data_IF_217902859450
#
_entry.id   IF_217902859450
#
_cell.length_a   1.000
_cell.length_b   1.000
_cell.length_c   1.000
_cell.angle_alpha   90.00
_cell.angle_beta   90.00
_cell.angle_gamma   90.00
#
_symmetry.space_group_name_H-M   'P 1'
#
loop_
_entity.id
_entity.type
_entity.pdbx_description
1 polymer ?
#
# COMPACT_ATOMS: atom_id res chain seq x y z
N UNK A 1 -100.73 4.67 -27.92
CA UNK A 1 -99.76 5.33 -27.62
C UNK A 1 -99.68 6.68 -28.26
N UNK A 2 -99.58 7.72 -28.20
CA UNK A 2 -99.09 8.74 -28.65
C UNK A 2 -98.43 8.96 -29.09
N UNK A 3 -97.84 9.79 -30.03
CA UNK A 3 -96.12 10.25 -30.92
C UNK A 3 -95.84 10.93 -29.73
N UNK A 4 -96.15 11.82 -28.97
CA UNK A 4 -95.27 12.83 -27.52
C UNK A 4 -95.10 11.61 -27.02
N UNK A 5 -95.77 10.59 -26.30
CA UNK A 5 -95.16 9.95 -25.30
C UNK A 5 -93.97 9.31 -25.65
N UNK A 6 -93.60 8.91 -27.28
CA UNK A 6 -92.57 8.17 -27.85
C UNK A 6 -91.31 8.93 -27.35
N UNK A 7 -91.43 10.11 -28.37
CA UNK A 7 -90.38 11.40 -28.24
C UNK A 7 -89.90 11.43 -27.10
N UNK A 8 -90.93 11.53 -25.96
CA UNK A 8 -90.07 11.71 -24.65
C UNK A 8 -89.31 10.36 -23.97
N UNK A 9 -89.94 9.51 -24.62
CA UNK A 9 -89.22 8.00 -23.70
C UNK A 9 -87.73 7.78 -24.60
N UNK A 10 -87.73 8.59 -25.58
CA UNK A 10 -86.55 8.32 -26.83
C UNK A 10 -85.53 9.40 -25.93
N UNK A 11 -85.77 10.70 -25.97
CA UNK A 11 -84.88 11.53 -25.17
C UNK A 11 -84.86 11.48 -23.83
N UNK A 12 -84.96 10.58 -22.96
CA UNK A 12 -84.88 10.31 -21.61
C UNK A 12 -83.86 9.12 -21.77
N UNK A 13 -83.85 8.31 -22.84
CA UNK A 13 -82.78 7.19 -22.63
C UNK A 13 -81.56 7.75 -24.11
N UNK A 14 -81.38 8.45 -24.53
CA UNK A 14 -80.47 9.21 -24.91
C UNK A 14 -79.51 10.20 -24.00
N UNK A 15 -80.22 11.10 -22.86
CA UNK A 15 -79.63 11.29 -22.03
C UNK A 15 -79.22 10.53 -20.74
N UNK A 16 -79.82 9.25 -20.54
CA UNK A 16 -79.28 8.65 -19.19
C UNK A 16 -77.80 8.33 -20.13
N UNK A 17 -77.90 7.69 -21.36
CA UNK A 17 -76.75 6.64 -22.29
C UNK A 17 -75.57 8.26 -22.66
N UNK A 18 -76.02 9.13 -22.38
CA UNK A 18 -74.48 10.59 -22.75
C UNK A 18 -74.79 11.09 -20.94
N UNK A 19 -75.12 11.12 -19.92
CA UNK A 19 -74.36 11.08 -18.88
C UNK A 19 -73.92 10.11 -18.16
N UNK A 20 -74.37 8.96 -18.27
CA UNK A 20 -73.22 6.94 -17.81
C UNK A 20 -72.26 7.28 -18.98
N UNK A 21 -71.93 8.11 -20.05
CA UNK A 21 -70.62 8.09 -20.75
C UNK A 21 -69.48 8.90 -20.02
N UNK A 22 -69.88 9.81 -19.66
CA UNK A 22 -69.18 10.92 -18.84
C UNK A 22 -68.15 10.30 -17.46
N UNK A 23 -69.07 9.42 -16.78
CA UNK A 23 -68.02 8.27 -15.31
C UNK A 23 -66.95 7.88 -16.05
N UNK A 24 -67.09 6.96 -17.35
CA UNK A 24 -66.53 5.96 -17.25
C UNK A 24 -65.01 6.72 -17.98
N UNK A 25 -65.15 7.93 -19.05
CA UNK A 25 -64.49 8.73 -19.31
C UNK A 25 -63.27 9.43 -18.46
N UNK A 26 -63.82 9.96 -16.96
CA UNK A 26 -63.15 10.38 -16.37
C UNK A 26 -62.48 9.44 -15.69
N UNK A 27 -63.06 8.00 -15.13
CA UNK A 27 -61.75 6.99 -15.12
C UNK A 27 -60.97 6.21 -15.47
N UNK A 28 -61.15 6.63 -16.82
CA UNK A 28 -60.54 5.95 -17.70
C UNK A 28 -58.71 7.58 -17.62
N UNK A 29 -59.58 8.17 -17.47
CA UNK A 29 -58.88 9.59 -17.93
C UNK A 29 -57.45 9.75 -16.34
N UNK A 30 -58.65 9.61 -15.52
CA UNK A 30 -57.80 9.28 -13.92
C UNK A 30 -56.91 8.23 -13.69
N UNK A 31 -57.23 7.08 -14.25
CA UNK A 31 -56.14 5.94 -14.34
C UNK A 31 -54.88 6.22 -15.69
N UNK A 32 -55.24 6.96 -16.58
CA UNK A 32 -54.00 7.58 -17.31
C UNK A 32 -53.30 8.46 -16.88
N UNK A 33 -53.37 9.15 -16.35
CA UNK A 33 -53.06 10.59 -15.44
C UNK A 33 -52.11 9.88 -14.37
N UNK A 34 -52.81 8.28 -13.45
CA UNK A 34 -51.75 7.76 -12.88
C UNK A 34 -50.91 7.05 -13.46
N UNK A 35 -50.63 6.49 -14.33
CA UNK A 35 -50.00 5.80 -15.11
C UNK A 35 -48.57 6.45 -15.47
N UNK A 36 -49.10 7.85 -16.37
CA UNK A 36 -48.03 8.92 -16.72
C UNK A 36 -47.58 9.14 -15.55
N UNK A 37 -48.55 9.67 -14.20
CA UNK A 37 -46.93 9.93 -12.93
C UNK A 37 -46.20 8.90 -12.72
N UNK A 38 -46.89 7.48 -12.87
CA UNK A 38 -46.02 6.52 -12.37
C UNK A 38 -44.47 6.12 -13.09
N UNK A 39 -44.84 6.44 -14.47
CA UNK A 39 -43.62 6.44 -15.41
C UNK A 39 -43.12 7.34 -15.41
N UNK A 40 -43.01 9.13 -14.73
CA UNK A 40 -42.18 10.16 -14.70
C UNK A 40 -41.46 9.78 -13.52
N UNK A 41 -42.17 8.95 -12.52
CA UNK A 41 -41.93 8.99 -11.10
C UNK A 41 -40.83 7.78 -11.40
N UNK A 42 -40.74 6.59 -12.07
CA UNK A 42 -39.87 5.46 -12.81
C UNK A 42 -38.64 5.93 -13.23
N UNK A 43 -38.82 6.70 -14.00
CA UNK A 43 -38.16 7.75 -15.00
C UNK A 43 -36.98 8.62 -14.01
N UNK A 44 -37.65 9.04 -12.85
CA UNK A 44 -36.39 9.83 -11.65
C UNK A 44 -35.75 9.25 -10.94
N UNK A 45 -36.54 7.90 -10.54
CA UNK A 45 -35.36 6.85 -10.25
C UNK A 45 -34.64 6.11 -10.69
N UNK A 46 -34.82 5.89 -12.24
CA UNK A 46 -33.65 5.07 -12.91
C UNK A 46 -32.87 6.05 -13.33
N UNK A 47 -33.12 8.02 -13.39
CA UNK A 47 -31.60 8.47 -13.82
C UNK A 47 -31.42 9.11 -12.16
N UNK A 48 -31.94 8.85 -11.22
CA UNK A 48 -31.33 9.04 -10.15
C UNK A 48 -30.37 7.32 -9.97
N UNK A 49 -30.74 6.54 -10.23
CA UNK A 49 -29.94 5.29 -10.09
C UNK A 49 -28.45 5.18 -10.93
N UNK A 50 -29.26 6.01 -12.17
CA UNK A 50 -27.94 6.05 -13.16
C UNK A 50 -26.65 6.88 -12.80
N UNK A 51 -26.81 8.12 -12.40
CA UNK A 51 -26.10 8.69 -11.44
C UNK A 51 -25.47 7.97 -10.48
N UNK A 52 -26.03 7.22 -9.22
CA UNK A 52 -25.27 6.81 -7.99
C UNK A 52 -24.51 5.40 -8.77
N UNK A 53 -24.87 5.07 -9.93
CA UNK A 53 -23.96 3.65 -10.86
C UNK A 53 -22.35 4.58 -11.34
N UNK A 54 -22.66 5.61 -11.81
CA UNK A 54 -21.73 6.61 -12.10
C UNK A 54 -20.80 7.46 -11.26
N UNK A 55 -21.23 7.98 -10.07
CA UNK A 55 -20.41 8.01 -8.81
C UNK A 55 -19.76 6.88 -8.34
N UNK A 56 -20.71 5.76 -8.29
CA UNK A 56 -19.84 4.18 -7.60
C UNK A 56 -18.61 3.56 -8.47
N UNK A 57 -19.09 3.62 -10.09
CA UNK A 57 -17.76 3.16 -11.17
C UNK A 57 -16.31 4.14 -10.92
N UNK A 58 -17.21 5.35 -10.49
CA UNK A 58 -15.45 6.51 -10.56
C UNK A 58 -14.90 5.99 -9.16
N UNK A 59 -15.49 6.08 -8.22
CA UNK A 59 -14.97 5.76 -6.55
C UNK A 59 -14.35 4.36 -7.18
N UNK A 60 -14.94 3.09 -7.80
CA UNK A 60 -14.32 2.37 -7.88
C UNK A 60 -12.86 2.19 -8.81
N UNK A 61 -12.62 3.41 -9.68
CA UNK A 61 -11.89 3.68 -10.41
C UNK A 61 -10.74 4.25 -9.54
N UNK A 62 -10.95 5.22 -8.82
CA UNK A 62 -9.81 5.53 -7.93
C UNK A 62 -9.86 4.47 -6.75
N UNK A 63 -10.50 3.95 -6.39
CA UNK A 63 -9.84 2.49 -5.74
C UNK A 63 -8.63 2.12 -6.31
N UNK A 64 -9.17 1.21 -7.19
CA UNK A 64 -8.68 0.36 -8.37
C UNK A 64 -6.87 1.09 -8.19
N UNK A 65 -6.90 2.46 -8.25
CA UNK A 65 -5.46 3.15 -8.90
C UNK A 65 -4.92 3.14 -7.68
N UNK A 66 -5.65 2.93 -6.68
CA UNK A 66 -4.76 3.35 -5.39
C UNK A 66 -4.44 1.96 -4.84
N UNK A 67 -5.02 0.91 -4.86
CA UNK A 67 -4.80 -0.29 -4.56
C UNK A 67 -3.43 -0.67 -5.70
N UNK A 68 -3.37 -0.54 -6.85
CA UNK A 68 -2.49 -0.07 -7.49
C UNK A 68 -0.93 -0.24 -7.40
N UNK A 69 -1.23 1.24 -7.13
CA UNK A 69 -0.03 1.96 -6.31
C UNK A 69 0.79 1.43 -5.26
N UNK A 70 -0.32 0.89 -4.25
CA UNK A 70 -0.62 0.56 -2.88
C UNK A 70 0.37 -1.15 -2.94
N UNK A 71 0.17 -1.81 -4.18
CA UNK A 71 0.83 -3.28 -4.41
C UNK A 71 2.32 -2.62 -5.19
N UNK A 72 2.15 -1.83 -6.41
CA UNK A 72 3.46 -1.16 -6.06
C UNK A 72 4.78 -1.24 -5.54
N UNK A 73 4.38 -0.28 -4.46
CA UNK A 73 5.04 0.29 -3.24
C UNK A 73 5.48 -0.76 -2.33
N UNK A 74 3.97 -1.87 -2.27
CA UNK A 74 4.40 -2.86 -1.27
C UNK A 74 5.38 -3.68 -1.99
N UNK A 75 5.91 -4.22 -3.21
CA UNK A 75 6.85 -4.99 -4.12
C UNK A 75 7.95 -4.17 -3.89
N UNK A 76 8.10 -3.11 -4.09
CA UNK A 76 9.36 -2.41 -4.19
C UNK A 76 9.86 -2.10 -2.80
N UNK A 77 9.19 -2.22 -1.56
CA UNK A 77 9.74 -2.24 -0.37
C UNK A 77 9.93 -3.10 0.06
N UNK A 78 9.31 -4.38 -0.28
CA UNK A 78 9.58 -6.37 -0.44
C UNK A 78 10.62 -6.43 -0.91
N UNK A 79 11.48 -5.55 -1.61
CA UNK A 79 12.44 -5.92 -2.55
C UNK A 79 13.79 -5.45 -2.00
N UNK A 80 13.87 -4.27 -1.45
CA UNK A 80 14.38 -3.51 -0.37
C UNK A 80 14.78 -4.25 1.01
N UNK A 81 13.71 -4.89 1.42
CA UNK A 81 14.38 -5.41 2.62
C UNK A 81 14.71 -6.87 2.30
N UNK A 82 14.64 -7.32 1.05
CA UNK A 82 15.28 -8.50 1.45
C UNK A 82 16.35 -8.11 0.40
N UNK A 83 16.79 -6.80 -0.13
CA UNK A 83 18.75 -6.86 -0.41
C UNK A 83 19.07 -6.24 1.24
N UNK A 84 18.09 -5.62 2.52
CA UNK A 84 18.60 -5.27 4.28
C UNK A 84 19.00 -6.68 4.25
N UNK A 85 18.27 -7.61 4.34
CA UNK A 85 18.57 -8.85 4.67
C UNK A 85 19.86 -9.41 4.58
N UNK A 86 20.07 -9.60 3.48
CA UNK A 86 20.79 -9.96 2.22
C UNK A 86 22.41 -9.49 3.30
N UNK A 87 22.39 -8.11 3.14
CA UNK A 87 23.60 -7.53 3.82
C UNK A 87 23.70 -7.41 5.05
N UNK A 88 22.48 -7.58 5.72
CA UNK A 88 23.12 -7.81 7.39
C UNK A 88 23.64 -9.78 7.67
N UNK A 89 22.90 -10.20 6.60
CA UNK A 89 24.04 -11.96 7.05
C UNK A 89 25.23 -11.75 6.56
N UNK A 90 25.72 -11.19 5.19
CA UNK A 90 26.83 -10.78 5.56
C UNK A 90 27.53 -9.90 5.99
N UNK A 91 27.07 -9.28 6.78
CA UNK A 91 27.72 -8.39 7.83
C UNK A 91 28.00 -9.30 9.14
N UNK A 92 26.68 -10.46 9.38
CA UNK A 92 27.19 -11.24 10.58
C UNK A 92 28.25 -12.05 10.49
N UNK A 93 28.09 -12.50 9.12
CA UNK A 93 29.35 -13.43 8.65
C UNK A 93 30.73 -12.81 8.75
N UNK A 94 30.82 -11.91 8.34
CA UNK A 94 32.47 -10.31 8.14
C UNK A 94 32.37 -10.03 9.46
N UNK A 95 31.51 -10.36 10.20
CA UNK A 95 31.50 -9.67 11.95
C UNK A 95 32.06 -10.94 12.65
N UNK A 96 31.22 -12.33 12.56
CA UNK A 96 32.08 -13.58 13.68
C UNK A 96 33.50 -13.84 12.75
N UNK A 97 34.30 -13.86 11.37
CA UNK A 97 35.17 -13.77 11.03
C UNK A 97 36.78 -13.26 11.34
N UNK A 98 35.96 -11.51 11.22
CA UNK A 98 37.08 -10.61 12.50
C UNK A 98 36.81 -10.82 14.06
N UNK A 99 35.84 -10.89 14.32
CA UNK A 99 36.01 -11.84 16.01
C UNK A 99 37.13 -12.23 16.08
N UNK A 100 37.05 -13.88 15.51
CA UNK A 100 37.77 -14.87 15.22
C UNK A 100 39.59 -14.57 15.61
N UNK A 101 39.78 -13.46 14.06
CA UNK A 101 41.19 -13.07 14.13
C UNK A 101 41.60 -11.98 15.28
N UNK A 102 40.33 -11.22 15.70
CA UNK A 102 40.76 -10.17 17.14
C UNK A 102 41.25 -11.44 17.94
N UNK A 103 40.30 -12.10 18.10
CA UNK A 103 40.77 -13.10 19.55
C UNK A 103 42.44 -13.81 19.22
N UNK A 104 42.50 -14.40 18.24
CA UNK A 104 43.43 -15.16 17.30
C UNK A 104 44.82 -13.69 17.67
N UNK A 105 44.90 -12.77 17.08
CA UNK A 105 45.82 -11.41 17.14
C UNK A 105 45.93 -11.20 18.83
N UNK A 106 44.71 -10.86 19.31
CA UNK A 106 44.88 -10.07 20.96
C UNK A 106 45.75 -12.12 21.94
N UNK A 107 45.35 -13.10 21.73
CA UNK A 107 45.88 -14.02 22.16
C UNK A 107 47.94 -14.20 22.09
N UNK A 108 47.72 -13.81 20.88
CA UNK A 108 49.28 -13.77 20.21
C UNK A 108 49.75 -12.23 21.06
N UNK A 109 49.34 -11.74 20.93
CA UNK A 109 49.74 -10.29 21.63
C UNK A 109 50.28 -10.34 23.00
N UNK A 110 49.35 -11.40 23.79
CA UNK A 110 49.19 -10.97 25.23
C UNK A 110 49.85 -12.52 25.08
N UNK A 111 50.77 -13.48 24.58
CA UNK A 111 51.56 -14.06 24.71
C UNK A 111 52.94 -13.27 24.70
N UNK A 112 53.20 -12.61 23.94
CA UNK A 112 54.49 -11.46 23.50
C UNK A 112 54.65 -10.47 24.52
N UNK A 113 53.54 -9.61 25.03
CA UNK A 113 53.53 -9.18 26.37
C UNK A 113 54.38 -9.81 27.53
N UNK A 114 53.67 -11.04 27.75
CA UNK A 114 54.02 -12.09 28.86
C UNK A 114 55.43 -12.76 29.09
N UNK A 115 55.67 -12.73 27.49
CA UNK A 115 56.97 -13.48 27.36
C UNK A 115 58.28 -11.94 27.43
N UNK A 116 57.80 -11.15 27.12
CA UNK A 116 58.80 -9.89 27.33
C UNK A 116 58.54 -9.78 28.70
N UNK A 117 57.58 -9.68 29.71
CA UNK A 117 57.36 -9.66 31.32
C UNK A 117 58.33 -10.82 31.93
N UNK A 118 57.91 -11.97 31.59
CA UNK A 118 58.67 -12.91 32.28
C UNK A 118 60.11 -13.21 31.78
N UNK A 119 60.56 -13.15 30.78
CA UNK A 119 61.87 -13.67 30.54
C UNK A 119 62.93 -12.17 30.99
N UNK A 120 62.57 -10.85 31.03
CA UNK A 120 63.08 -10.00 30.50
C UNK A 120 62.78 -9.23 29.56
N UNK A 121 63.19 -8.08 29.50
CA UNK A 121 63.11 -7.60 28.04
C UNK A 121 64.86 -8.51 27.42
N UNK A 122 65.10 -8.76 26.53
CA UNK A 122 66.63 -8.73 25.71
C UNK A 122 66.57 -7.16 25.32
N UNK A 123 67.88 -6.91 26.79
CA UNK A 123 68.18 -5.99 27.52
C UNK A 123 68.34 -4.70 26.54
N UNK A 124 67.80 -3.65 26.27
CA UNK A 124 68.35 -2.24 25.19
C UNK A 124 69.65 -2.69 24.88
N UNK A 125 70.52 -3.06 26.20
CA UNK A 125 72.07 -2.83 25.83
C UNK A 125 71.88 -4.33 24.85
N UNK A 126 71.34 -5.92 24.94
CA UNK A 126 71.93 -6.57 24.43
C UNK A 126 71.24 -6.50 22.77
N UNK A 127 70.32 -5.87 22.37
CA UNK A 127 70.11 -5.24 21.46
C UNK A 127 70.82 -4.20 20.52
N UNK A 128 71.58 -3.38 21.31
CA UNK A 128 71.96 -2.15 20.70
C UNK A 128 73.55 -3.13 20.33
N UNK A 129 74.01 -4.33 21.76
CA UNK A 129 75.73 -4.93 21.51
C UNK A 129 75.36 -5.90 20.19
N UNK A 130 74.09 -6.42 19.93
CA UNK A 130 73.81 -7.31 19.21
C UNK A 130 74.21 -7.14 17.32
N UNK A 131 74.23 -5.78 17.10
CA UNK A 131 74.48 -5.10 15.80
C UNK A 131 75.60 -5.58 14.98
N UNK A 132 75.45 -5.65 13.64
CA UNK A 132 76.25 -7.10 13.08
C UNK A 132 77.85 -5.65 12.84
N UNK A 133 77.55 -4.11 12.61
CA UNK A 133 78.10 -2.79 12.71
C UNK A 133 77.67 -2.04 12.98
N UNK A 134 78.85 -0.99 12.97
CA UNK A 134 78.68 0.56 13.41
C UNK A 134 77.07 1.24 13.02
N UNK A 135 76.90 0.88 11.53
CA UNK A 135 75.48 1.65 10.67
C UNK A 135 74.52 1.25 11.16
N UNK A 136 74.28 -0.35 11.34
CA UNK A 136 73.41 -0.98 12.54
C UNK A 136 72.93 -0.59 13.94
N UNK A 137 74.14 -0.54 14.45
CA UNK A 137 73.72 0.07 16.02
C UNK A 137 72.95 1.56 16.20
N UNK A 138 73.75 2.46 15.13
CA UNK A 138 73.08 3.70 15.34
C UNK A 138 71.28 3.96 14.67
N UNK A 139 71.45 2.89 13.89
CA UNK A 139 70.17 2.81 13.41
C UNK A 139 68.96 2.55 14.36
N UNK A 140 69.48 0.97 15.30
CA UNK A 140 68.63 0.71 16.32
C UNK A 140 68.59 1.69 17.50
N UNK A 141 69.59 2.61 17.18
CA UNK A 141 69.90 3.42 18.47
C UNK A 141 69.11 4.86 18.28
N UNK A 142 68.65 4.84 16.80
CA UNK A 142 67.92 5.96 16.54
C UNK A 142 65.98 5.92 16.28
N UNK A 143 66.06 4.63 16.14
CA UNK A 143 64.59 3.54 16.59
C UNK A 143 63.98 3.77 17.50
N UNK A 144 65.03 3.80 18.67
CA UNK A 144 64.96 3.56 20.32
C UNK A 144 64.82 4.69 21.00
N UNK A 145 64.97 6.09 20.53
CA UNK A 145 64.79 7.38 20.83
C UNK A 145 63.53 7.93 20.66
N UNK A 146 62.76 7.20 20.12
CA UNK A 146 61.34 7.85 20.01
C UNK A 146 60.44 7.05 20.70
#
# INVERSE_FOLDING_TARGET
MNAVTKRILCASLAVSVLTAGQGWAASLEEERDSYDAQVEDLGRQSDELAGKINSLSEQKRVLDEEANAAIATHKERRAELNKTLERLEENEEKLAVTEREYDRKSAALGKRVRDIYINGQISYIDVLFGAKDFSDFLTRMDLLKR
#
